data_IF_571961289601
#
_entry.id   IF_571961289601
#
_cell.length_a   1.000
_cell.length_b   1.000
_cell.length_c   1.000
_cell.angle_alpha   90.00
_cell.angle_beta   90.00
_cell.angle_gamma   90.00
#
_symmetry.space_group_name_H-M   'P 1'
#
loop_
_entity.id
_entity.type
_entity.pdbx_description
1 polymer ?
#
# COMPACT_ATOMS: atom_id res chain seq x y z
N UNK A 1 -24.55 1.37 -9.36
CA UNK A 1 -23.59 1.54 -8.14
C UNK A 1 -22.64 0.22 -7.81
N UNK A 2 -21.31 0.67 -7.88
CA UNK A 2 -20.35 -0.60 -7.73
C UNK A 2 -20.84 -1.20 -6.11
N UNK A 3 -21.12 -2.46 -6.03
CA UNK A 3 -21.35 -3.14 -5.18
C UNK A 3 -20.10 -2.53 -4.14
N UNK A 4 -20.82 -2.52 -2.76
CA UNK A 4 -19.33 -2.62 -1.33
C UNK A 4 -19.19 -3.40 -0.83
N UNK A 5 -18.05 -4.02 -1.09
CA UNK A 5 -16.79 -4.88 -0.99
C UNK A 5 -15.72 -4.11 0.37
N UNK A 6 -15.04 -5.43 0.68
CA UNK A 6 -13.75 -5.11 1.88
C UNK A 6 -13.90 -4.14 2.50
N UNK A 7 -14.77 -3.91 3.52
CA UNK A 7 -15.54 -3.26 4.11
C UNK A 7 -14.43 -3.03 5.32
N UNK A 8 -13.35 -1.99 5.74
CA UNK A 8 -12.76 -2.00 7.08
C UNK A 8 -12.37 -0.43 7.32
N UNK A 9 -11.91 -0.75 8.69
CA UNK A 9 -11.36 0.95 9.65
C UNK A 9 -10.82 1.54 8.70
N UNK A 10 -11.07 3.05 8.39
CA UNK A 10 -10.38 3.74 7.76
C UNK A 10 -9.09 4.28 9.02
N UNK A 11 -7.62 4.13 8.27
CA UNK A 11 -6.48 4.40 9.57
C UNK A 11 -6.02 5.15 8.34
N UNK A 12 -5.53 6.47 9.04
CA UNK A 12 -4.41 7.38 8.25
C UNK A 12 -3.41 7.77 9.19
N UNK A 13 -2.07 7.73 8.84
CA UNK A 13 -1.00 8.28 9.94
C UNK A 13 -0.99 7.07 10.98
N UNK A 14 -0.81 6.31 10.54
CA UNK A 14 -0.93 4.81 12.20
C UNK A 14 -1.85 5.20 13.05
N UNK A 15 -3.02 5.87 12.70
CA UNK A 15 -4.57 5.79 13.58
C UNK A 15 -6.10 5.98 12.89
N UNK A 16 -7.31 5.76 13.79
CA UNK A 16 -8.19 5.34 13.44
C UNK A 16 -8.86 6.66 13.19
N UNK A 17 -9.27 7.07 12.17
CA UNK A 17 -10.28 8.44 11.30
C UNK A 17 -11.45 8.45 12.51
N UNK A 18 -11.38 8.85 12.91
CA UNK A 18 -13.00 9.19 14.29
C UNK A 18 -14.15 10.13 13.29
N UNK A 19 -15.29 10.26 13.74
CA UNK A 19 -16.00 10.89 12.99
C UNK A 19 -16.15 11.83 14.23
N UNK A 20 -17.62 12.99 13.81
CA UNK A 20 -17.80 14.24 15.16
C UNK A 20 -18.52 13.50 16.67
N UNK A 21 -18.83 11.62 16.07
CA UNK A 21 -19.06 11.55 17.57
C UNK A 21 -18.25 10.28 18.17
N UNK A 22 -16.72 10.59 17.79
CA UNK A 22 -15.86 9.61 18.48
C UNK A 22 -15.94 8.09 17.76
N UNK A 23 -16.66 7.98 16.35
CA UNK A 23 -16.86 6.47 16.30
C UNK A 23 -15.56 6.61 14.88
N UNK A 24 -15.18 5.36 15.08
CA UNK A 24 -14.03 5.00 13.35
C UNK A 24 -14.94 5.00 12.75
N UNK A 25 -14.37 5.55 11.50
CA UNK A 25 -15.01 6.16 10.24
C UNK A 25 -14.19 4.23 9.35
N UNK A 26 -15.37 3.97 8.31
CA UNK A 26 -15.27 3.14 7.65
C UNK A 26 -14.43 3.37 6.02
N UNK A 27 -13.83 2.57 5.63
CA UNK A 27 -13.70 2.61 4.21
C UNK A 27 -13.71 0.92 3.07
N UNK A 28 -14.12 0.90 2.08
CA UNK A 28 -14.08 0.08 1.30
C UNK A 28 -13.51 0.01 -0.24
N UNK A 29 -13.47 -1.32 -0.95
CA UNK A 29 -13.34 -1.57 -2.10
C UNK A 29 -11.67 -0.86 -2.36
N UNK A 30 -11.34 0.00 -3.33
CA UNK A 30 -10.00 0.41 -4.00
C UNK A 30 -9.31 0.90 -2.34
N UNK A 31 -10.36 1.66 -1.72
CA UNK A 31 -9.45 2.28 -0.43
C UNK A 31 -9.19 1.65 0.40
N UNK A 32 -9.57 0.46 0.89
CA UNK A 32 -9.28 -0.86 2.11
C UNK A 32 -8.54 -1.60 1.12
N UNK A 33 -8.23 -1.63 0.19
CA UNK A 33 -7.18 -2.52 -0.99
C UNK A 33 -5.85 -1.73 -0.68
N UNK A 34 -6.22 -0.49 -0.90
CA UNK A 34 -4.68 0.71 -0.75
C UNK A 34 -4.28 0.92 0.54
N UNK A 35 -5.34 0.54 1.39
CA UNK A 35 -4.56 0.64 2.99
C UNK A 35 -3.75 -0.77 3.17
N UNK A 36 -4.52 -1.75 2.78
CA UNK A 36 -3.66 -2.69 3.10
C UNK A 36 -2.17 -3.10 2.08
N UNK A 37 -2.28 -2.64 1.05
CA UNK A 37 -0.93 -2.44 0.52
C UNK A 37 0.31 -1.51 1.11
N UNK A 38 -0.13 -0.75 1.84
CA UNK A 38 0.34 0.79 2.19
C UNK A 38 1.04 -0.54 3.73
N UNK A 39 0.30 -0.77 4.24
CA UNK A 39 0.68 -1.70 5.88
C UNK A 39 1.24 -3.11 5.54
N UNK A 40 0.84 -3.68 4.35
CA UNK A 40 1.81 -4.88 3.93
C UNK A 40 3.44 -4.08 3.61
N UNK A 41 3.91 -2.91 3.00
CA UNK A 41 5.34 -2.62 2.79
C UNK A 41 5.44 -1.73 4.35
N UNK A 42 5.02 -1.47 5.06
CA UNK A 42 5.12 -1.09 6.63
C UNK A 42 5.70 -2.63 7.53
N UNK A 43 4.57 -3.19 7.44
CA UNK A 43 4.59 -4.35 8.30
C UNK A 43 5.65 -5.07 7.88
N UNK A 44 6.12 -5.87 6.84
CA UNK A 44 6.79 -6.39 6.23
C UNK A 44 8.31 -6.58 6.86
N UNK A 45 8.41 -4.86 7.43
CA UNK A 45 9.66 -4.49 7.62
C UNK A 45 10.99 -4.30 6.56
N UNK A 46 10.22 -4.31 5.41
CA UNK A 46 11.35 -4.14 3.87
C UNK A 46 11.52 -2.41 3.84
N UNK A 47 10.58 -1.62 4.37
CA UNK A 47 10.83 -0.77 4.81
C UNK A 47 11.77 0.12 4.85
N UNK A 48 12.45 -0.92 6.31
CA UNK A 48 13.17 -0.40 6.96
C UNK A 48 14.25 -0.81 6.53
N UNK A 49 14.98 -1.88 5.68
CA UNK A 49 15.90 -2.57 5.08
C UNK A 49 16.62 -1.41 4.20
N UNK A 50 15.00 -0.72 3.43
CA UNK A 50 15.32 0.02 2.43
C UNK A 50 16.01 1.68 2.58
N UNK A 51 15.45 1.89 3.89
CA UNK A 51 16.40 3.13 4.41
C UNK A 51 17.81 2.78 5.05
N UNK A 52 17.55 1.75 5.32
CA UNK A 52 19.28 1.40 6.07
C UNK A 52 20.34 0.68 4.48
N UNK A 53 20.15 0.57 3.52
CA UNK A 53 20.78 -0.01 2.49
C UNK A 53 21.29 1.21 1.39
N UNK A 54 22.51 0.92 0.97
CA UNK A 54 23.07 2.24 0.25
C UNK A 54 23.45 1.61 -1.05
N UNK A 55 23.48 -0.27 -1.50
CA UNK A 55 23.83 -0.36 -2.18
C UNK A 55 22.67 -0.36 -3.14
N UNK A 56 22.71 0.07 -4.64
CA UNK A 56 21.96 0.14 -5.81
C UNK A 56 21.70 -1.26 -6.16
N UNK A 57 22.10 -2.45 -6.33
CA UNK A 57 21.84 -3.82 -6.30
C UNK A 57 21.05 -4.57 -5.29
N UNK A 58 21.48 -4.03 -3.88
CA UNK A 58 20.54 -4.35 -2.70
C UNK A 58 19.22 -3.87 -2.83
N UNK A 59 19.16 -2.92 -2.81
CA UNK A 59 17.84 -1.42 -3.21
C UNK A 59 17.01 -2.49 -4.06
N UNK A 60 17.89 -2.56 -5.20
CA UNK A 60 16.68 -3.25 -6.39
C UNK A 60 15.98 -4.58 -6.29
N UNK A 61 16.86 -5.22 -5.47
CA UNK A 61 16.04 -6.37 -4.85
C UNK A 61 15.25 -6.15 -3.63
N UNK A 62 15.37 -5.55 -2.80
CA UNK A 62 14.21 -4.90 -1.92
C UNK A 62 13.06 -4.43 -2.59
N UNK A 63 13.05 -3.69 -3.89
CA UNK A 63 11.90 -3.29 -4.35
C UNK A 63 11.41 -4.24 -5.04
N UNK A 64 12.00 -5.35 -5.82
CA UNK A 64 11.60 -6.77 -6.14
C UNK A 64 10.45 -7.32 -5.32
N UNK A 65 10.92 -7.56 -3.96
CA UNK A 65 10.61 -8.16 -2.73
C UNK A 65 9.57 -7.51 -2.36
N UNK A 66 9.30 -6.14 -2.35
CA UNK A 66 8.58 -5.35 -2.25
C UNK A 66 6.94 -5.51 -3.37
N UNK A 67 7.36 -5.49 -4.65
CA UNK A 67 6.82 -5.81 -5.58
C UNK A 67 6.01 -7.18 -5.35
N UNK A 68 6.43 -8.21 -5.21
CA UNK A 68 5.75 -9.66 -5.08
C UNK A 68 5.02 -9.62 -3.60
N UNK A 69 5.49 -9.03 -3.05
CA UNK A 69 4.82 -8.75 -1.72
C UNK A 69 3.66 -8.56 -1.66
N UNK A 70 3.63 -7.14 -2.49
CA UNK A 70 2.25 -6.20 -2.70
C UNK A 70 1.30 -7.13 -4.14
N UNK A 71 1.72 -7.89 -4.43
CA UNK A 71 1.22 -9.01 -5.50
C UNK A 71 0.67 -10.36 -4.86
N UNK A 72 0.69 -10.38 -3.47
CA UNK A 72 0.37 -11.84 -3.48
C UNK A 72 -0.77 -11.58 -2.70
N UNK A 73 -1.80 -9.99 -2.86
CA UNK A 73 -2.82 -9.58 -2.83
C UNK A 73 -3.76 -10.25 -3.76
N UNK A 74 -4.36 -10.72 -3.70
CA UNK A 74 -5.06 -11.50 -4.68
C UNK A 74 -6.30 -10.72 -5.54
N UNK A 75 -6.46 -9.32 -4.95
CA UNK A 75 -7.38 -8.38 -5.58
C UNK A 75 -7.16 -7.54 -6.84
N UNK A 76 -5.54 -7.63 -6.48
CA UNK A 76 -4.67 -7.08 -7.74
C UNK A 76 -4.16 -8.17 -8.75
N UNK A 77 -3.90 -6.84 -9.49
CA UNK A 77 -3.33 -7.88 -11.59
C UNK A 77 -1.91 -7.92 -10.98
N UNK A 78 -1.18 -9.38 -10.99
CA UNK A 78 0.03 -9.48 -11.62
C UNK A 78 0.84 -8.57 -12.26
N UNK A 79 1.77 -8.20 -12.32
CA UNK A 79 2.75 -7.88 -13.28
C UNK A 79 2.17 -5.95 -13.30
N UNK A 80 1.26 -5.82 -12.38
CA UNK A 80 0.96 -4.45 -12.81
C UNK A 80 1.41 -3.02 -11.90
N UNK A 81 1.89 -4.04 -10.82
CA UNK A 81 2.62 -3.47 -9.16
C UNK A 81 3.80 -2.66 -9.43
N UNK A 82 4.09 -1.40 -9.62
CA UNK A 82 5.36 -0.97 -9.46
C UNK A 82 5.25 -0.03 -8.35
N UNK A 83 6.33 0.19 -8.41
CA UNK A 83 7.30 0.88 -6.92
C UNK A 83 8.48 2.13 -7.40
N UNK A 84 8.17 3.23 -7.57
CA UNK A 84 8.78 4.17 -7.26
C UNK A 84 9.16 5.14 -6.32
N UNK A 85 10.70 5.40 -6.09
CA UNK A 85 11.47 6.23 -4.84
C UNK A 85 11.17 7.43 -5.03
N UNK A 86 10.26 8.39 -5.10
CA UNK A 86 10.22 10.03 -4.82
C UNK A 86 11.25 10.59 -4.36
N UNK A 87 11.27 9.76 -2.39
CA UNK A 87 12.09 10.67 -1.85
C UNK A 87 12.98 9.48 -0.87
N UNK A 88 13.99 9.66 -0.25
CA UNK A 88 14.60 8.65 0.42
C UNK A 88 13.34 8.23 2.05
N UNK A 89 12.32 9.11 2.14
CA UNK A 89 11.57 8.54 3.14
C UNK A 89 10.20 8.14 2.36
N UNK A 90 10.13 8.36 1.02
CA UNK A 90 8.75 8.14 0.53
C UNK A 90 8.59 6.87 -0.77
N UNK A 91 7.60 6.44 -1.06
CA UNK A 91 7.73 5.62 -2.15
C UNK A 91 6.22 6.14 -3.03
N UNK A 92 6.27 5.93 -4.28
CA UNK A 92 5.14 6.15 -4.97
C UNK A 92 4.70 4.31 -5.63
N UNK A 93 3.83 3.95 -5.26
CA UNK A 93 3.06 3.06 -5.55
C UNK A 93 2.10 2.99 -6.44
N UNK A 94 1.93 2.26 -7.52
CA UNK A 94 1.00 1.96 -8.82
C UNK A 94 0.46 0.54 -9.00
N UNK A 95 -0.47 -0.33 -8.98
CA UNK A 95 -1.05 -1.01 -9.46
C UNK A 95 -2.60 -1.22 -10.24
N UNK A 96 -2.80 -2.33 -10.78
CA UNK A 96 -4.46 -2.33 -11.49
C UNK A 96 -5.31 -3.13 -10.40
N UNK A 97 -6.50 -3.14 -10.10
CA UNK A 97 -7.52 -3.86 -9.50
C UNK A 97 -7.80 -4.43 -10.46
N UNK A 98 -8.44 -5.84 -10.50
CA UNK A 98 -9.45 -6.68 -11.13
C UNK A 98 -10.97 -5.94 -11.06
N UNK A 99 -11.47 -5.42 -9.99
CA UNK A 99 -12.92 -4.70 -10.21
C UNK A 99 -12.83 -3.38 -9.89
N UNK A 100 -12.30 -2.75 -9.71
CA UNK A 100 -11.81 -0.82 -8.68
C UNK A 100 -11.16 -0.35 -9.33
N UNK A 101 -10.62 -0.61 -10.79
CA UNK A 101 -9.41 0.21 -11.54
C UNK A 101 -8.20 0.66 -11.13
N UNK A 102 -7.25 1.33 -11.35
CA UNK A 102 -6.35 1.36 -10.92
C UNK A 102 -5.38 2.02 -9.66
N UNK A 103 -5.04 2.02 -8.83
CA UNK A 103 -4.49 2.16 -7.51
C UNK A 103 -2.94 3.15 -7.76
N UNK A 104 -3.02 4.21 -6.83
CA UNK A 104 -2.04 5.18 -6.80
C UNK A 104 -1.80 5.75 -5.85
N UNK A 105 -0.82 5.50 -4.97
CA UNK A 105 -0.97 5.28 -3.41
C UNK A 105 0.35 6.16 -2.80
N UNK A 106 0.64 6.58 -1.93
CA UNK A 106 1.93 7.33 -1.42
C UNK A 106 1.90 6.71 -0.18
N UNK A 107 3.34 5.95 -0.43
CA UNK A 107 3.89 5.48 1.26
C UNK A 107 5.07 6.13 1.54
N UNK A 108 4.58 6.94 3.11
CA UNK A 108 5.48 7.22 3.79
C UNK A 108 6.66 6.44 4.54
N UNK A 109 7.64 6.74 4.36
CA UNK A 109 8.88 5.59 5.26
C UNK A 109 9.25 6.02 6.57
#
# INVERSE_FOLDING_TARGET
MSDVLYIDLLITNDDFVLNTGNEPVLCNNRQSIGQDVIHSIIESGLATELIAERSPTLRGDIFTRMELLIEDDERLIPGTVSITEETLSRLWVTADTYDFGPLSLRVEL
#
